data_IF_025884773056
#
_entry.id   IF_025884773056
#
_cell.length_a   1.000
_cell.length_b   1.000
_cell.length_c   1.000
_cell.angle_alpha   90.00
_cell.angle_beta   90.00
_cell.angle_gamma   90.00
#
_symmetry.space_group_name_H-M   'P 1'
#
loop_
_entity.id
_entity.type
_entity.pdbx_description
1 polymer ?
#
# COMPACT_ATOMS: atom_id res chain seq x y z
N UNK A 1 -4.91 10.97 -12.02
CA UNK A 1 -3.84 9.68 -12.09
C UNK A 1 -3.63 8.71 -10.81
N UNK A 2 -4.21 7.64 -10.60
CA UNK A 2 -4.09 6.85 -9.74
C UNK A 2 -2.66 5.75 -9.89
N UNK A 3 -1.70 5.94 -9.73
CA UNK A 3 -0.75 5.26 -9.15
C UNK A 3 -0.29 4.61 -8.05
N UNK A 4 0.84 3.85 -8.52
CA UNK A 4 1.01 2.61 -7.40
C UNK A 4 1.85 3.50 -5.96
N UNK A 5 0.99 2.85 -4.78
CA UNK A 5 1.82 4.15 -3.81
C UNK A 5 2.27 2.70 -2.88
N UNK A 6 3.26 3.33 -2.44
CA UNK A 6 3.73 2.80 -1.15
C UNK A 6 3.58 3.83 0.28
N UNK A 7 2.91 3.31 1.20
CA UNK A 7 3.35 3.76 2.39
C UNK A 7 3.98 3.37 3.28
N UNK A 8 5.50 3.79 4.07
CA UNK A 8 5.96 2.99 4.66
C UNK A 8 6.16 4.09 6.12
N UNK A 9 6.36 3.76 7.48
CA UNK A 9 6.01 4.24 8.47
C UNK A 9 5.93 3.12 9.94
N UNK A 10 6.50 3.08 11.03
CA UNK A 10 6.48 2.81 12.31
C UNK A 10 4.54 2.48 12.87
N UNK A 11 4.13 1.60 13.62
CA UNK A 11 3.15 1.43 14.30
C UNK A 11 2.95 3.06 15.05
N UNK A 12 1.83 3.50 14.88
CA UNK A 12 1.53 5.07 15.48
C UNK A 12 1.95 6.53 14.47
N UNK A 13 2.66 6.10 13.43
CA UNK A 13 3.02 7.15 12.66
C UNK A 13 1.92 7.61 11.81
N UNK A 14 0.82 7.21 11.91
CA UNK A 14 -0.43 7.64 10.92
C UNK A 14 -0.34 6.72 9.78
N UNK A 15 -0.27 5.72 8.90
CA UNK A 15 -0.05 5.17 7.99
C UNK A 15 -1.45 5.08 7.55
N UNK A 16 -2.29 4.57 8.14
CA UNK A 16 -3.72 3.96 8.34
C UNK A 16 -4.65 5.13 8.03
N UNK A 17 -4.71 6.25 9.15
CA UNK A 17 -4.98 7.43 8.62
C UNK A 17 -4.81 8.40 7.13
N UNK A 18 -3.26 8.42 6.87
CA UNK A 18 -3.20 8.45 5.34
C UNK A 18 -3.71 7.44 4.78
N UNK A 19 -3.90 6.62 4.41
CA UNK A 19 -4.54 5.56 3.49
C UNK A 19 -6.17 5.72 3.27
N UNK A 20 -6.63 6.18 4.80
CA UNK A 20 -8.28 6.35 4.97
C UNK A 20 -8.31 7.85 3.87
N UNK A 21 -8.09 8.72 4.25
CA UNK A 21 -7.71 9.88 3.47
C UNK A 21 -7.60 9.97 2.14
N UNK A 22 -6.75 8.92 1.60
CA UNK A 22 -6.41 8.84 0.14
C UNK A 22 -7.71 7.93 -0.66
N UNK A 23 -8.73 6.97 0.22
CA UNK A 23 -9.49 6.16 -0.04
C UNK A 23 -10.33 7.23 -0.39
N UNK A 24 -10.62 7.71 0.62
CA UNK A 24 -12.04 8.84 0.56
C UNK A 24 -12.19 10.01 -0.38
N UNK A 25 -10.63 10.33 -0.92
CA UNK A 25 -10.43 11.09 -2.48
C UNK A 25 -10.84 10.07 -3.34
N UNK A 26 -10.63 8.80 -3.38
CA UNK A 26 -10.97 8.36 -4.54
C UNK A 26 -12.29 7.58 -4.64
N UNK A 27 -13.60 7.53 -3.47
CA UNK A 27 -14.43 7.08 -3.10
C UNK A 27 -15.40 8.53 -3.60
N UNK A 28 -14.69 9.87 -3.23
CA UNK A 28 -15.69 10.94 -4.36
C UNK A 28 -15.87 10.70 -6.22
N UNK A 29 -15.14 9.81 -6.73
CA UNK A 29 -15.44 9.58 -7.60
C UNK A 29 -16.11 8.17 -8.15
N UNK A 30 -17.46 8.01 -7.90
CA UNK A 30 -18.00 6.95 -8.28
C UNK A 30 -18.32 5.86 -8.83
N UNK A 31 -17.09 6.20 -9.80
CA UNK A 31 -16.50 4.98 -11.28
C UNK A 31 -15.22 4.30 -10.22
N UNK A 32 -14.92 4.87 -9.26
CA UNK A 32 -13.56 4.02 -8.66
C UNK A 32 -13.42 3.02 -7.67
N UNK A 33 -13.77 1.73 -7.68
CA UNK A 33 -13.69 0.39 -6.84
C UNK A 33 -12.77 0.16 -5.94
N UNK A 34 -12.63 0.24 -4.45
CA UNK A 34 -11.84 0.13 -3.93
C UNK A 34 -11.56 -1.61 -2.93
N UNK A 35 -10.79 -2.01 -2.83
CA UNK A 35 -10.73 -3.29 -2.12
C UNK A 35 -9.50 -3.16 -0.77
N UNK A 36 -9.65 -3.59 -0.06
CA UNK A 36 -8.98 -3.42 1.29
C UNK A 36 -8.68 -5.00 1.70
N UNK A 37 -7.26 -5.50 1.27
CA UNK A 37 -6.96 -6.46 2.29
C UNK A 37 -6.46 -6.17 3.45
N UNK A 38 -7.43 -6.48 5.16
CA UNK A 38 -7.03 -5.87 6.17
C UNK A 38 -7.20 -7.37 6.82
N UNK A 39 -5.65 -7.55 7.21
CA UNK A 39 -4.83 -8.27 8.46
C UNK A 39 -4.96 -8.08 9.64
N UNK A 40 -4.75 -6.65 9.99
CA UNK A 40 -4.63 -6.41 11.13
C UNK A 40 -6.20 -5.56 11.88
N UNK A 41 -7.26 -5.50 10.86
CA UNK A 41 -8.64 -4.81 11.17
C UNK A 41 -8.71 -3.80 11.38
N UNK A 42 -7.90 -2.94 11.24
CA UNK A 42 -7.48 -1.59 10.93
C UNK A 42 -8.82 -0.42 9.91
N UNK A 43 -8.95 -1.16 9.35
CA UNK A 43 -10.32 -0.99 8.12
C UNK A 43 -11.81 -1.62 8.77
N UNK A 44 -11.79 -1.76 9.84
CA UNK A 44 -12.90 -2.53 10.49
C UNK A 44 -14.23 -1.94 10.19
N UNK A 45 -14.45 -0.18 9.69
CA UNK A 45 -15.60 0.52 9.17
C UNK A 45 -15.74 0.30 8.12
N UNK A 46 -15.20 -0.53 7.54
CA UNK A 46 -15.64 -0.74 5.47
C UNK A 46 -16.46 -2.06 5.57
N UNK A 47 -17.43 -2.22 5.00
CA UNK A 47 -18.20 -3.69 4.44
C UNK A 47 -17.24 -4.95 4.32
N UNK A 48 -17.28 -5.77 5.35
CA UNK A 48 -16.34 -7.01 4.82
C UNK A 48 -17.30 -7.85 3.70
N UNK A 49 -16.59 -8.13 3.00
CA UNK A 49 -16.94 -9.12 2.01
C UNK A 49 -16.29 -10.61 2.01
N UNK A 50 -16.39 -11.23 1.54
CA UNK A 50 -15.62 -12.70 0.43
C UNK A 50 -15.21 -12.56 -0.68
N UNK A 51 -13.98 -13.36 -0.93
CA UNK A 51 -13.68 -13.25 -2.64
C UNK A 51 -14.46 -13.65 -3.71
N UNK A 52 -15.64 -14.87 -3.45
CA UNK A 52 -16.52 -15.32 -4.60
C UNK A 52 -17.44 -14.47 -4.57
N UNK A 53 -17.82 -13.25 -3.47
CA UNK A 53 -18.72 -12.54 -3.11
C UNK A 53 -18.49 -10.66 -3.69
N UNK A 54 -17.42 -10.28 -3.97
CA UNK A 54 -17.20 -9.48 -4.61
C UNK A 54 -17.33 -8.90 -5.48
N UNK A 55 -17.82 -9.35 -6.72
CA UNK A 55 -18.55 -8.43 -7.87
C UNK A 55 -20.09 -8.49 -7.17
N UNK A 56 -20.85 -8.68 -6.40
CA UNK A 56 -22.65 -8.63 -6.17
C UNK A 56 -22.07 -7.66 -5.00
N UNK A 57 -21.24 -7.78 -4.02
CA UNK A 57 -21.18 -6.80 -2.95
C UNK A 57 -20.56 -4.93 -4.43
N UNK A 58 -19.95 -5.39 -4.82
CA UNK A 58 -19.49 -3.84 -5.73
C UNK A 58 -20.68 -3.40 -6.67
N UNK A 59 -21.51 -3.59 -6.62
CA UNK A 59 -22.64 -3.37 -6.93
C UNK A 59 -23.46 -2.78 -5.97
N UNK A 60 -23.52 -3.03 -4.86
CA UNK A 60 -24.19 -2.01 -3.57
C UNK A 60 -22.77 -1.41 -3.06
N UNK A 61 -21.92 -0.70 -3.12
CA UNK A 61 -20.46 -0.06 -2.59
C UNK A 61 -19.61 -0.04 -3.61
N UNK A 62 -18.89 0.93 -3.37
CA UNK A 62 -17.54 1.27 -4.15
C UNK A 62 -15.74 0.53 -3.25
N UNK A 63 -16.66 0.61 -1.97
CA UNK A 63 -15.57 -0.08 -0.98
C UNK A 63 -16.05 -1.30 -0.79
N UNK A 64 -14.94 -1.92 -0.10
CA UNK A 64 -15.34 -3.74 0.55
C UNK A 64 -13.52 -4.06 1.18
N UNK A 65 -13.82 -4.54 2.37
CA UNK A 65 -12.37 -5.25 2.70
C UNK A 65 -12.57 -6.50 2.67
N UNK A 66 -11.59 -7.44 2.28
CA UNK A 66 -11.82 -9.01 2.90
C UNK A 66 -10.40 -9.20 4.00
N UNK A 67 -10.55 -10.63 4.53
CA UNK A 67 -9.33 -10.56 5.60
C UNK A 67 -8.24 -10.87 5.10
N UNK A 68 -7.28 -9.99 5.32
CA UNK A 68 -5.75 -10.18 4.84
C UNK A 68 -4.96 -11.87 6.01
N UNK A 69 -4.08 -12.28 4.85
CA UNK A 69 -4.04 -13.46 5.30
C UNK A 69 -1.98 -13.99 5.63
N UNK A 70 -1.58 -14.48 5.98
CA UNK A 70 -0.23 -14.70 6.32
C UNK A 70 0.05 -16.42 5.71
N UNK A 71 -0.89 -17.11 5.61
CA UNK A 71 -0.71 -17.92 4.39
C UNK A 71 -0.54 -18.04 3.09
N UNK A 72 0.66 -18.42 1.97
CA UNK A 72 1.18 -17.95 1.21
C UNK A 72 0.14 -19.34 0.03
N UNK A 73 -0.61 -19.81 0.46
CA UNK A 73 -1.62 -20.65 -0.45
C UNK A 73 -2.87 -19.65 -0.62
N UNK A 74 -3.14 -19.22 0.52
CA UNK A 74 -4.56 -18.35 0.95
C UNK A 74 -3.96 -16.89 -0.20
N UNK A 75 -2.93 -16.24 0.22
CA UNK A 75 -2.45 -14.88 -0.23
C UNK A 75 -2.41 -14.90 -2.21
N UNK A 76 -1.73 -16.40 -2.48
CA UNK A 76 -1.92 -16.82 -4.06
C UNK A 76 -3.45 -16.49 -4.26
N UNK A 77 -4.01 -17.09 -3.91
CA UNK A 77 -5.84 -17.11 -4.06
C UNK A 77 -6.13 -15.81 -4.35
N UNK A 78 -6.09 -14.87 -3.42
CA UNK A 78 -6.35 -13.54 -3.39
C UNK A 78 -6.07 -13.29 -4.59
N UNK A 79 -4.75 -12.83 -4.62
CA UNK A 79 -4.10 -12.26 -5.60
C UNK A 79 -4.38 -12.25 -6.82
N UNK A 80 -4.33 -13.90 -7.60
CA UNK A 80 -4.85 -14.36 -8.01
C UNK A 80 -6.53 -14.00 -8.91
N UNK A 81 -7.24 -14.25 -8.30
CA UNK A 81 -8.65 -13.43 -8.26
C UNK A 81 -8.82 -12.55 -8.45
N UNK A 82 -8.24 -11.17 -7.82
CA UNK A 82 -8.04 -10.29 -7.72
C UNK A 82 -7.35 -9.73 -9.86
N UNK A 83 -6.32 -10.20 -9.31
CA UNK A 83 -5.55 -9.89 -11.24
C UNK A 83 -7.15 -10.39 -12.18
N UNK A 84 -7.32 -11.74 -12.03
CA UNK A 84 -8.30 -12.72 -13.10
C UNK A 84 -9.98 -11.85 -13.37
N UNK A 85 -10.40 -11.17 -12.27
CA UNK A 85 -11.55 -11.08 -12.14
C UNK A 85 -11.44 -9.74 -12.18
N UNK A 86 -11.01 -8.91 -11.39
CA UNK A 86 -11.18 -7.08 -11.07
C UNK A 86 -10.52 -6.32 -11.96
N UNK A 87 -11.30 -5.16 -12.59
CA UNK A 87 -10.74 -4.27 -13.50
C UNK A 87 -10.78 -2.98 -12.89
N UNK A 88 -9.98 -2.06 -13.15
CA UNK A 88 -10.57 -0.59 -12.70
C UNK A 88 -10.79 -0.43 -11.14
N UNK A 89 -9.93 -0.98 -10.47
CA UNK A 89 -10.02 -0.97 -9.06
C UNK A 89 -8.44 -0.63 -8.59
N UNK A 90 -8.51 -0.22 -7.35
CA UNK A 90 -7.65 0.34 -6.52
C UNK A 90 -7.54 -0.68 -5.13
N UNK A 91 -6.81 -1.50 -5.22
CA UNK A 91 -6.48 -2.63 -4.43
C UNK A 91 -5.18 -1.56 -2.93
N UNK A 92 -5.54 -2.05 -1.45
CA UNK A 92 -5.42 -1.75 -0.87
C UNK A 92 -4.49 -2.73 0.05
N UNK A 93 -3.43 -2.79 -0.07
CA UNK A 93 -2.67 -4.29 0.86
C UNK A 93 -2.43 -3.49 2.62
N UNK A 94 -2.73 -3.69 4.06
CA UNK A 94 -2.22 -3.58 4.52
C UNK A 94 -0.92 -4.36 5.35
N UNK A 95 -0.59 -4.00 5.84
CA UNK A 95 0.93 -4.87 6.41
C UNK A 95 1.67 -5.91 5.18
N UNK A 96 1.89 -4.82 4.26
CA UNK A 96 2.79 -6.01 3.37
C UNK A 96 3.53 -7.00 3.30
N UNK A 97 4.29 -6.91 4.35
CA UNK A 97 5.69 -7.49 5.07
C UNK A 97 5.04 -8.94 5.03
N UNK A 98 3.69 -9.01 5.92
CA UNK A 98 2.56 -10.17 6.35
C UNK A 98 2.25 -10.45 4.81
N UNK A 99 1.88 -10.04 3.97
CA UNK A 99 0.81 -10.49 3.42
C UNK A 99 1.86 -10.73 1.57
N UNK A 100 2.92 -11.48 2.07
CA UNK A 100 3.71 -11.68 0.53
C UNK A 100 4.50 -10.98 0.21
N UNK A 101 4.93 -9.50 0.49
CA UNK A 101 5.86 -8.67 0.21
C UNK A 101 6.94 -8.53 0.51
N UNK A 102 7.63 -9.57 1.45
CA UNK A 102 8.65 -9.67 1.98
C UNK A 102 9.94 -9.70 0.97
N UNK A 103 10.99 -8.84 1.03
CA UNK A 103 12.24 -9.07 0.07
C UNK A 103 12.83 -10.49 0.22
N UNK A 104 13.01 -11.00 -0.58
CA UNK A 104 13.43 -12.64 -0.57
C UNK A 104 12.67 -13.86 -0.17
N UNK A 105 10.90 -13.22 -0.47
CA UNK A 105 9.94 -13.95 -0.76
C UNK A 105 8.59 -13.32 -0.96
N UNK A 106 8.95 -12.72 -2.29
CA UNK A 106 7.91 -11.75 -2.78
C UNK A 106 6.61 -12.75 -3.49
N UNK A 107 5.95 -12.85 -2.99
CA UNK A 107 4.70 -13.55 -3.36
C UNK A 107 4.50 -13.61 -5.55
N UNK A 108 4.68 -14.52 -5.85
CA UNK A 108 4.67 -14.71 -7.12
C UNK A 108 3.32 -13.76 -7.71
N UNK A 109 2.05 -14.41 -7.25
CA UNK A 109 1.11 -13.39 -7.67
C UNK A 109 1.02 -12.01 -7.34
N UNK A 110 1.23 -11.70 -6.27
CA UNK A 110 1.43 -10.28 -5.81
C UNK A 110 2.29 -9.91 -7.19
N UNK A 111 3.56 -9.70 -7.17
CA UNK A 111 4.26 -9.27 -8.29
C UNK A 111 3.46 -9.79 -9.30
N UNK A 112 3.02 -10.34 -9.45
CA UNK A 112 2.19 -10.33 -11.12
C UNK A 112 1.51 -8.99 -11.14
N UNK A 113 0.66 -9.14 -9.98
CA UNK A 113 -0.37 -8.33 -9.90
C UNK A 113 -0.06 -6.53 -9.58
N UNK A 114 1.61 -6.86 -9.26
CA UNK A 114 1.86 -5.05 -9.08
C UNK A 114 2.55 -4.91 -11.16
N UNK A 115 3.62 -6.04 -11.48
CA UNK A 115 4.11 -5.50 -13.26
C UNK A 115 2.62 -5.67 -13.51
N UNK A 116 1.90 -6.06 -13.86
CA UNK A 116 0.85 -6.70 -15.26
C UNK A 116 -0.43 -6.10 -14.69
N UNK A 117 -0.48 -5.98 -13.76
CA UNK A 117 -1.99 -5.56 -13.03
C UNK A 117 -2.32 -3.58 -13.69
N UNK A 118 -1.39 -2.99 -13.85
CA UNK A 118 -1.40 -1.92 -14.33
C UNK A 118 -2.47 -1.87 -15.71
N UNK A 119 -2.03 -3.17 -16.53
CA UNK A 119 -3.22 -2.60 -18.30
C UNK A 119 -4.26 -2.97 -17.76
N UNK A 120 -4.69 -3.40 -16.62
CA UNK A 120 -6.18 -3.83 -16.31
C UNK A 120 -6.98 -2.67 -15.60
N UNK A 121 -6.12 -1.49 -15.21
CA UNK A 121 -6.60 -0.49 -14.12
C UNK A 121 -6.47 -0.98 -13.08
N UNK A 122 -6.17 -2.06 -12.17
CA UNK A 122 -5.50 -2.09 -11.52
C UNK A 122 -4.41 -1.26 -10.52
N UNK A 123 -4.69 -0.57 -9.60
CA UNK A 123 -4.04 0.09 -8.78
C UNK A 123 -3.77 -0.54 -7.67
N UNK A 124 -2.04 -0.31 -6.92
CA UNK A 124 -1.87 -0.86 -5.53
C UNK A 124 -1.47 0.16 -4.96
N UNK A 125 -2.00 0.07 -3.59
CA UNK A 125 -1.98 0.81 -2.23
C UNK A 125 -1.46 0.29 -1.56
N UNK A 126 0.22 -0.13 -0.87
CA UNK A 126 0.45 -0.98 0.08
C UNK A 126 1.27 -0.46 1.49
N UNK A 127 1.20 -0.69 2.64
CA UNK A 127 1.23 -0.30 3.73
C UNK A 127 2.36 -1.18 4.32
N UNK A 128 3.59 -1.13 4.58
CA UNK A 128 4.65 -1.42 5.68
C UNK A 128 5.20 -0.82 7.06
N UNK A 129 5.46 -1.70 7.70
CA UNK A 129 6.34 -1.02 8.83
C UNK A 129 7.87 -0.98 8.60
N UNK A 130 8.58 -1.33 8.07
CA UNK A 130 10.17 -1.97 7.50
C UNK A 130 10.02 -1.80 6.55
N UNK A 131 10.29 -0.59 6.00
CA UNK A 131 11.05 0.28 4.24
C UNK A 131 11.93 -1.18 4.09
N UNK A 132 13.29 -1.84 4.92
CA UNK A 132 14.18 -2.72 4.40
C UNK A 132 13.38 -4.18 4.48
N UNK A 133 12.59 -4.21 4.58
CA UNK A 133 11.78 -5.86 4.74
C UNK A 133 10.84 -5.84 3.12
N UNK A 134 10.54 -5.03 3.22
CA UNK A 134 9.85 -5.00 1.44
C UNK A 134 10.26 -4.96 0.22
N UNK A 135 10.12 -6.09 -0.66
CA UNK A 135 10.87 -6.25 -1.71
C UNK A 135 11.20 -5.07 -2.50
N UNK A 136 12.12 -4.99 -3.16
CA UNK A 136 12.80 -3.97 -4.25
C UNK A 136 12.08 -3.75 -5.25
N UNK A 137 10.96 -5.33 -6.00
CA UNK A 137 10.35 -5.07 -7.17
C UNK A 137 9.10 -4.33 -6.70
N UNK A 138 8.75 -4.81 -5.46
CA UNK A 138 7.32 -4.08 -5.12
C UNK A 138 7.64 -2.36 -5.01
N UNK A 139 9.01 -1.62 -4.08
CA UNK A 139 9.38 -0.82 -4.27
C UNK A 139 9.67 -0.17 -5.56
N UNK A 140 9.96 -0.40 -6.34
CA UNK A 140 10.44 0.45 -7.89
C UNK A 140 9.35 0.20 -8.76
N UNK A 141 7.91 -0.89 -8.29
CA UNK A 141 6.86 -0.64 -9.14
C UNK A 141 6.18 0.55 -8.54
N UNK A 142 6.37 0.96 -7.47
CA UNK A 142 5.42 2.36 -7.00
C UNK A 142 6.27 3.38 -7.53
N UNK A 143 5.15 4.21 -7.52
CA UNK A 143 5.25 5.62 -8.39
C UNK A 143 5.34 6.68 -7.25
N UNK A 144 5.03 6.59 -6.30
CA UNK A 144 4.68 7.51 -4.81
C UNK A 144 4.97 6.31 -4.04
N UNK A 145 6.23 7.29 -3.43
CA UNK A 145 6.41 6.75 -1.95
C UNK A 145 6.26 7.72 -0.82
N UNK A 146 5.23 7.32 0.38
CA UNK A 146 4.99 8.32 1.36
C UNK A 146 5.76 7.75 2.86
N UNK A 147 7.13 8.14 2.71
CA UNK A 147 8.39 7.63 3.68
C UNK A 147 7.56 8.60 4.74
N UNK A 148 7.63 7.62 6.34
CA UNK A 148 7.29 7.87 7.55
C UNK A 148 8.83 7.67 8.68
N UNK A 149 8.88 8.78 9.13
CA UNK A 149 9.85 8.43 10.34
C UNK A 149 10.32 6.70 10.69
N UNK A 150 11.10 6.59 10.50
CA UNK A 150 11.94 4.74 10.96
C UNK A 150 12.86 5.39 12.25
N UNK A 151 12.73 3.86 13.17
CA UNK A 151 13.84 3.86 14.03
C UNK A 151 14.38 3.04 13.58
N UNK A 152 15.26 2.31 12.55
CA UNK A 152 16.11 1.14 12.20
C UNK A 152 16.93 2.16 10.92
N UNK A 153 18.62 2.22 10.76
CA UNK A 153 19.23 2.75 9.90
C UNK A 153 18.93 2.02 8.79
N UNK A 154 18.82 0.46 8.81
CA UNK A 154 18.84 -0.23 7.43
C UNK A 154 17.39 -0.01 6.63
N UNK A 155 16.44 0.73 7.39
CA UNK A 155 15.12 1.53 6.61
C UNK A 155 15.57 2.65 6.05
N UNK A 156 16.74 3.83 6.93
CA UNK A 156 16.81 5.02 6.18
C UNK A 156 18.30 4.78 4.89
N UNK A 157 18.64 3.36 5.10
CA UNK A 157 19.56 2.92 3.61
C UNK A 157 18.35 3.03 2.61
N UNK A 158 17.58 2.19 2.95
CA UNK A 158 16.67 2.43 1.41
C UNK A 158 15.84 3.75 1.27
N UNK A 159 15.70 4.00 2.41
CA UNK A 159 15.24 5.94 1.99
C UNK A 159 16.35 6.93 1.14
N UNK A 160 17.25 6.27 1.40
CA UNK A 160 18.72 7.03 0.88
C UNK A 160 18.97 6.53 -0.66
N UNK A 161 18.47 5.60 -0.92
CA UNK A 161 18.13 4.56 -2.22
C UNK A 161 17.53 5.47 -3.02
N UNK A 162 16.17 5.71 -2.80
CA UNK A 162 14.68 6.26 -3.01
C UNK A 162 15.53 7.69 -3.25
N UNK A 163 15.64 8.04 -2.55
CA UNK A 163 16.44 9.96 -2.69
C UNK A 163 17.17 10.32 -1.03
N UNK A 164 18.29 10.44 -0.96
CA UNK A 164 19.35 11.39 -0.62
C UNK A 164 18.62 12.41 0.39
N UNK A 165 18.46 13.00 -0.32
CA UNK A 165 17.87 14.37 0.12
C UNK A 165 16.43 14.08 1.65
N UNK A 166 15.91 13.35 1.25
CA UNK A 166 14.67 12.51 1.39
C UNK A 166 15.31 11.62 3.08
N UNK A 167 16.26 11.45 2.93
CA UNK A 167 16.73 10.69 4.21
C UNK A 167 17.14 11.24 5.50
N UNK A 168 17.85 12.54 4.89
CA UNK A 168 18.08 13.38 5.66
C UNK A 168 16.83 14.21 6.60
N UNK A 169 16.45 14.44 5.71
CA UNK A 169 15.33 15.96 5.70
C UNK A 169 13.99 14.61 6.98
N UNK A 170 13.59 13.36 6.82
CA UNK A 170 12.92 12.45 7.39
C UNK A 170 13.94 12.10 8.89
N UNK A 171 15.21 11.98 8.91
CA UNK A 171 16.22 11.36 9.94
C UNK A 171 16.44 12.58 11.14
N UNK A 172 16.64 13.79 10.38
CA UNK A 172 17.03 14.49 11.22
C UNK A 172 15.64 15.44 11.89
N UNK A 173 14.52 15.43 11.09
CA UNK A 173 13.21 16.17 11.57
C UNK A 173 13.34 15.73 12.89
N UNK A 174 12.85 17.10 13.91
CA UNK A 174 12.70 16.79 15.58
C UNK A 174 10.61 15.69 15.69
N UNK A 175 9.89 16.09 14.72
CA UNK A 175 8.65 15.65 14.36
C UNK A 175 9.00 13.84 14.13
N UNK A 176 8.08 13.63 14.93
CA UNK A 176 8.07 11.92 15.00
C UNK A 176 7.37 11.53 13.48
N UNK A 177 6.15 12.54 13.55
CA UNK A 177 5.45 11.99 12.47
C UNK A 177 5.47 12.99 10.98
N UNK A 178 7.04 13.38 10.85
CA UNK A 178 7.26 13.73 9.49
C UNK A 178 7.45 12.99 8.56
N UNK A 179 6.50 13.32 7.42
CA UNK A 179 6.27 12.32 5.94
C UNK A 179 6.88 12.86 5.16
N UNK A 180 7.72 12.33 4.45
CA UNK A 180 7.93 12.86 2.55
C UNK A 180 7.29 12.15 1.95
N UNK A 181 6.73 12.67 0.82
CA UNK A 181 5.58 12.12 -0.02
C UNK A 181 7.21 12.28 -1.73
N UNK A 182 7.77 11.00 -2.10
CA UNK A 182 8.38 10.96 -3.46
C UNK A 182 7.26 10.96 -4.27
N UNK A 183 7.49 11.42 -5.43
CA UNK A 183 6.79 11.32 -7.06
C UNK A 183 7.71 11.37 -7.99
N UNK A 184 7.75 9.51 -8.06
CA UNK A 184 9.40 9.07 -9.09
C UNK A 184 10.80 9.31 -8.79
N UNK A 185 10.96 9.47 -7.69
CA UNK A 185 11.54 9.81 -6.99
C UNK A 185 12.10 11.08 -6.64
N UNK A 186 11.41 11.93 -7.26
CA UNK A 186 11.56 13.46 -6.73
C UNK A 186 10.62 13.75 -5.12
N UNK A 187 11.37 14.57 -5.03
CA UNK A 187 10.59 14.95 -3.54
C UNK A 187 9.28 16.08 -3.65
N UNK A 188 8.46 15.93 -3.53
CA UNK A 188 6.97 16.79 -3.91
C UNK A 188 6.39 17.15 -2.73
N UNK A 189 6.51 16.99 -1.26
CA UNK A 189 5.98 17.29 -0.34
C UNK A 189 6.68 16.67 1.14
N UNK A 190 6.78 17.49 2.31
CA UNK A 190 7.16 17.22 3.05
C UNK A 190 6.21 17.63 4.22
N UNK A 191 5.46 16.64 5.21
CA UNK A 191 4.15 17.02 5.48
C UNK A 191 4.75 16.59 7.25
N UNK A 192 4.37 17.86 8.25
CA UNK A 192 4.67 17.69 9.71
C UNK A 192 3.38 17.57 10.38
N UNK A 193 2.62 16.64 10.32
CA UNK A 193 0.82 16.56 10.51
C UNK A 193 1.38 15.96 12.28
N UNK A 194 0.38 16.18 12.55
CA UNK A 194 0.21 16.49 14.11
C UNK A 194 0.13 14.74 14.72
#
# INVERSE_FOLDING_TARGET
MVYFVTVIGMTGTGKTTYIKSQINKFLKNSKIKCLILDIEGDFSEYKKSKLNNLKEDFKKTNILRIQGTEDSEEQSKIYDYIFKHMRNVVVVIDEINSQGGREGRLNSSLERLAVRGRKRGIKLIFAGQRASLISKTLLSSSIVHVLKKQGWDNDYKIYRQLNKDVEQKIRESPNQYCTAVLKQGVLVEILNDM
#
